data_IF_402429018577
#
_entry.id   IF_402429018577
#
_cell.length_a   1.000
_cell.length_b   1.000
_cell.length_c   1.000
_cell.angle_alpha   90.00
_cell.angle_beta   90.00
_cell.angle_gamma   90.00
#
_symmetry.space_group_name_H-M   'P 1'
#
loop_
_entity.id
_entity.type
_entity.pdbx_description
1 polymer ?
#
# COMPACT_ATOMS: atom_id res chain seq x y z
N UNK A 1 10.26 -8.67 -8.11
CA UNK A 1 9.37 -9.65 -7.20
C UNK A 1 8.70 -8.36 -6.46
N UNK A 2 6.70 -8.61 -6.25
CA UNK A 2 6.53 -8.17 -5.08
C UNK A 2 6.59 -8.49 -3.59
N UNK A 3 7.19 -8.05 -3.04
CA UNK A 3 8.09 -8.33 -1.90
C UNK A 3 7.14 -8.41 -0.61
N UNK A 4 7.95 -8.92 0.60
CA UNK A 4 7.43 -8.41 2.25
C UNK A 4 7.69 -6.82 2.78
N UNK A 5 7.82 -6.13 2.38
CA UNK A 5 8.45 -4.91 2.50
C UNK A 5 7.05 -3.87 2.65
N UNK A 6 6.18 -4.77 2.55
CA UNK A 6 4.62 -3.69 3.15
C UNK A 6 4.03 -3.63 3.98
N UNK A 7 4.11 -5.47 4.29
CA UNK A 7 3.73 -6.51 5.50
C UNK A 7 4.74 -6.12 6.96
N UNK A 8 6.35 -5.97 6.55
CA UNK A 8 7.45 -5.58 6.97
C UNK A 8 7.53 -3.86 7.47
N UNK A 9 6.87 -2.99 6.65
CA UNK A 9 6.26 -1.52 7.05
C UNK A 9 5.01 -1.28 8.05
N UNK A 10 4.31 -2.43 7.77
CA UNK A 10 3.13 -2.45 8.71
C UNK A 10 3.53 -2.76 9.92
N UNK A 11 4.16 -3.55 10.41
CA UNK A 11 4.84 -4.12 11.74
C UNK A 11 5.43 -3.16 12.48
N UNK A 12 6.46 -2.25 11.30
CA UNK A 12 7.04 -1.37 12.22
C UNK A 12 6.39 0.06 12.09
N UNK A 13 5.22 0.35 11.51
CA UNK A 13 4.80 1.52 11.46
C UNK A 13 3.39 1.45 13.20
N UNK A 14 2.93 0.35 12.85
CA UNK A 14 2.23 -0.32 13.93
C UNK A 14 3.21 -0.05 15.46
N UNK A 15 4.16 -0.23 15.37
CA UNK A 15 5.24 -0.78 16.42
C UNK A 15 5.95 0.27 17.08
N UNK A 16 6.50 1.76 15.80
CA UNK A 16 7.11 2.51 16.46
C UNK A 16 6.67 3.95 15.72
N UNK A 17 5.40 4.04 15.30
CA UNK A 17 4.93 5.51 14.46
C UNK A 17 3.79 5.94 15.07
N UNK A 18 4.20 7.13 15.71
CA UNK A 18 3.07 7.46 16.19
C UNK A 18 2.03 8.56 15.65
N UNK A 19 2.72 9.03 14.40
CA UNK A 19 2.14 9.93 13.50
C UNK A 19 1.17 9.59 13.14
N UNK A 20 0.07 9.79 12.23
CA UNK A 20 -0.57 9.26 10.80
C UNK A 20 0.24 9.01 9.45
N UNK A 21 0.15 8.02 9.35
CA UNK A 21 0.47 7.41 7.96
C UNK A 21 -0.50 6.91 6.95
N UNK A 22 -0.09 7.82 5.73
CA UNK A 22 -1.44 7.27 4.81
C UNK A 22 -0.11 6.32 3.49
N UNK A 23 -1.08 5.39 3.07
CA UNK A 23 -0.29 4.57 1.57
C UNK A 23 -1.56 4.48 0.78
N UNK A 24 -0.62 4.23 -0.16
CA UNK A 24 -1.33 3.82 -1.89
C UNK A 24 -0.37 2.62 -2.68
N UNK A 25 -1.36 1.84 -2.74
CA UNK A 25 -0.91 0.48 -3.33
C UNK A 25 -1.06 0.81 -4.77
N UNK A 26 -0.27 1.14 -5.62
CA UNK A 26 -0.40 1.06 -7.14
C UNK A 26 -0.52 -0.24 -7.65
N UNK A 27 -1.41 -0.39 -9.15
CA UNK A 27 -1.41 -1.56 -9.92
C UNK A 27 -2.58 -2.34 -9.17
N UNK A 28 -3.26 -2.32 -9.02
CA UNK A 28 -4.63 -2.55 -8.55
C UNK A 28 -5.39 -3.18 -9.79
N UNK A 29 -5.35 -2.49 -10.82
CA UNK A 29 -5.85 -2.52 -12.24
C UNK A 29 -4.84 -2.99 -13.34
N UNK A 30 -3.96 -3.80 -12.81
CA UNK A 30 -2.45 -3.82 -13.72
C UNK A 30 -3.45 -5.07 -14.17
N UNK A 31 -3.53 -5.01 -15.72
CA UNK A 31 -3.79 -6.30 -16.29
C UNK A 31 -3.15 -7.22 -16.37
N UNK A 32 -3.93 -8.88 -15.84
CA UNK A 32 -2.81 -10.19 -15.96
C UNK A 32 -1.78 -10.33 -16.88
N UNK A 33 -0.50 -10.28 -16.67
CA UNK A 33 0.43 -10.51 -17.91
C UNK A 33 1.42 -9.27 -18.20
N UNK A 34 1.00 -8.03 -17.49
CA UNK A 34 1.69 -6.89 -17.79
C UNK A 34 2.98 -6.29 -16.80
N UNK A 35 4.11 -6.00 -17.37
CA UNK A 35 5.06 -5.99 -16.69
C UNK A 35 4.33 -4.50 -16.49
N UNK A 36 4.95 -3.43 -15.49
CA UNK A 36 4.59 -2.06 -14.79
C UNK A 36 6.12 -2.20 -14.60
N UNK A 37 6.59 -0.82 -15.73
CA UNK A 37 8.13 -0.84 -15.63
C UNK A 37 8.65 -0.34 -14.93
N UNK A 38 8.41 -0.88 -13.54
CA UNK A 38 9.52 -0.78 -12.30
C UNK A 38 10.37 -2.75 -12.10
N UNK A 39 10.91 -2.75 -12.32
CA UNK A 39 11.88 -4.20 -12.14
C UNK A 39 10.81 -4.71 -11.20
N UNK A 40 10.53 -4.40 -10.02
CA UNK A 40 10.17 -4.72 -8.89
C UNK A 40 8.76 -5.23 -9.22
N UNK A 41 7.62 -5.10 -9.82
CA UNK A 41 6.63 -5.39 -10.38
C UNK A 41 6.18 -6.64 -10.79
N UNK A 42 6.69 -7.73 -10.25
CA UNK A 42 6.35 -8.75 -10.89
C UNK A 42 5.49 -9.70 -9.53
N UNK A 43 4.10 -9.74 -10.52
CA UNK A 43 2.91 -10.02 -9.44
C UNK A 43 3.09 -11.57 -9.52
N UNK A 44 3.95 -12.24 -8.68
CA UNK A 44 3.98 -13.89 -8.62
C UNK A 44 3.64 -14.66 -7.04
N UNK A 45 2.18 -15.07 -7.85
CA UNK A 45 1.10 -15.65 -6.67
C UNK A 45 0.61 -14.87 -5.84
N UNK A 46 -0.05 -15.49 -5.03
CA UNK A 46 -1.06 -15.36 -4.00
C UNK A 46 -0.58 -14.25 -2.87
N UNK A 47 0.80 -14.62 -2.71
CA UNK A 47 1.63 -13.87 -1.80
C UNK A 47 2.32 -12.83 -2.33
N UNK A 48 1.64 -11.33 -2.06
CA UNK A 48 2.12 -9.93 -2.41
C UNK A 48 1.20 -9.58 -3.21
N UNK A 49 -0.25 -10.05 -3.02
CA UNK A 49 -0.76 -9.47 -3.86
C UNK A 49 -1.54 -8.20 -3.70
N UNK A 50 -2.05 -6.74 -4.33
CA UNK A 50 -1.96 -5.79 -4.08
C UNK A 50 -3.31 -5.94 -2.79
N UNK A 51 -4.40 -6.33 -3.11
CA UNK A 51 -5.16 -6.94 -1.45
C UNK A 51 -4.19 -7.16 -0.52
N UNK A 52 -3.75 -8.28 -0.38
CA UNK A 52 -2.59 -8.81 0.96
C UNK A 52 -1.81 -7.45 1.40
N UNK A 53 -1.22 -6.79 0.24
CA UNK A 53 -0.31 -5.46 0.88
C UNK A 53 -1.56 -4.66 1.52
N UNK A 54 -2.22 -4.19 0.76
CA UNK A 54 -3.23 -3.20 1.56
C UNK A 54 -3.81 -3.32 3.08
N UNK A 55 -4.32 -4.83 2.90
CA UNK A 55 -4.81 -5.63 4.27
C UNK A 55 -3.99 -5.43 5.24
N UNK A 56 -2.47 -5.46 4.90
CA UNK A 56 -1.33 -5.70 6.07
C UNK A 56 -0.91 -4.32 6.23
N UNK A 57 -0.93 -3.15 5.45
CA UNK A 57 -1.07 -1.70 5.85
C UNK A 57 -2.22 -1.03 6.36
N UNK A 58 -3.22 -1.50 6.56
CA UNK A 58 -4.44 -1.12 7.50
C UNK A 58 -4.18 -1.65 8.63
N UNK A 59 -3.82 -3.25 9.06
CA UNK A 59 -3.98 -3.97 9.90
C UNK A 59 -2.55 -3.01 10.89
N UNK A 60 -1.86 -2.54 10.02
CA UNK A 60 -0.53 -1.80 10.69
C UNK A 60 -1.14 -0.13 11.04
N UNK A 61 -2.43 -0.06 11.16
CA UNK A 61 -2.60 1.79 11.43
C UNK A 61 -2.41 2.61 10.04
N UNK A 62 -2.10 2.35 8.86
CA UNK A 62 -1.79 3.05 8.05
C UNK A 62 -3.28 3.45 7.46
N UNK A 63 -3.79 4.43 6.54
CA UNK A 63 -4.45 5.28 6.06
C UNK A 63 -4.22 4.85 4.69
N UNK A 64 -5.06 3.68 4.59
CA UNK A 64 -4.83 3.43 2.53
C UNK A 64 -5.84 4.01 1.63
N UNK A 65 -5.00 4.92 0.83
CA UNK A 65 -6.12 5.72 -0.04
C UNK A 65 -6.32 4.80 -1.36
N UNK A 66 -7.49 4.14 -1.81
CA UNK A 66 -7.78 3.03 -2.88
C UNK A 66 -7.80 4.24 -4.13
N UNK A 67 -7.97 6.12 -4.17
CA UNK A 67 -7.88 6.35 -5.46
C UNK A 67 -6.65 7.17 -5.71
N UNK A 68 -6.04 7.37 -6.47
CA UNK A 68 -4.54 8.26 -6.34
C UNK A 68 -5.44 9.64 -6.72
N UNK A 69 -6.73 9.48 -7.74
CA UNK A 69 -6.91 10.94 -7.59
C UNK A 69 -7.50 11.89 -6.50
N UNK A 70 -7.73 11.01 -5.75
CA UNK A 70 -7.99 11.37 -4.27
C UNK A 70 -7.19 11.71 -3.29
N UNK A 71 -6.28 11.41 -3.29
CA UNK A 71 -5.10 11.59 -2.40
C UNK A 71 -4.53 12.42 -1.81
N UNK A 72 -4.61 13.73 -2.53
CA UNK A 72 -4.74 15.15 -2.10
C UNK A 72 -6.02 15.47 -0.75
N UNK A 73 -6.84 15.18 -1.19
CA UNK A 73 -8.13 14.95 -0.17
C UNK A 73 -8.35 14.24 0.80
N UNK A 74 -7.95 12.84 0.30
CA UNK A 74 -7.40 12.26 1.48
C UNK A 74 -6.34 12.46 2.57
N UNK A 75 -5.26 13.04 2.17
CA UNK A 75 -4.17 13.65 3.41
C UNK A 75 -4.57 14.61 4.14
N UNK A 76 -5.74 15.20 3.42
CA UNK A 76 -6.28 16.67 4.33
C UNK A 76 -6.95 16.20 5.25
N UNK A 77 -8.34 14.95 5.25
CA UNK A 77 -9.14 14.68 6.19
C UNK A 77 -8.44 14.03 7.28
N UNK A 78 -7.39 13.14 7.05
CA UNK A 78 -6.40 12.42 7.74
C UNK A 78 -5.35 13.08 8.79
N UNK A 79 -4.97 14.16 8.20
CA UNK A 79 -3.64 15.30 8.76
C UNK A 79 -4.45 16.30 9.46
N UNK A 80 -5.17 16.92 9.11
CA UNK A 80 -6.64 17.83 10.01
C UNK A 80 -7.11 17.26 11.38
N UNK A 81 -7.15 16.27 11.51
CA UNK A 81 -7.58 15.70 12.44
C UNK A 81 -6.69 16.05 13.94
#
# INVERSE_FOLDING_TARGET
MGGTAEEEAAAFIRDRVDKPVVGFIAGLTAPPGRHMGHAGAIVSGSRGSATTKIKALEEGGVHVCQDLGRLGRFCLDIFSS
#
